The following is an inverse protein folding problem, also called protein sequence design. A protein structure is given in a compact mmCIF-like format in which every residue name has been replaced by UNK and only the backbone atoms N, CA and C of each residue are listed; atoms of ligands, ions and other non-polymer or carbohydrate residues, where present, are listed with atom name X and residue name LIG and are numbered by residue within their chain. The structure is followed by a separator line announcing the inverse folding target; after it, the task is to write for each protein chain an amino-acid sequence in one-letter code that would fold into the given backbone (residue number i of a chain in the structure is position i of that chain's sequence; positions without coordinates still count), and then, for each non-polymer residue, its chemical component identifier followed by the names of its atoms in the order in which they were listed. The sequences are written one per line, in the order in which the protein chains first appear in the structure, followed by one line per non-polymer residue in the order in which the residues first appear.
data_IF_468537656274
#
_entry.id   IF_468537656274
#
_cell.length_a   1.000
_cell.length_b   1.000
_cell.length_c   1.000
_cell.angle_alpha   90.00
_cell.angle_beta   90.00
_cell.angle_gamma   90.00
#
_symmetry.space_group_name_H-M   'P 1'
#
loop_
_entity.id
_entity.type
_entity.pdbx_description
1 polymer ?
#
# COMPACT_ATOMS: atom_id res chain seq x y z
N UNK A 1 -12.62 -16.34 40.72
CA UNK A 1 -13.88 -16.22 40.90
C UNK A 1 -14.16 -17.90 40.99
N UNK A 2 -14.54 -18.25 42.00
CA UNK A 2 -15.66 -19.09 42.62
C UNK A 2 -16.60 -19.50 41.77
N UNK A 3 -16.97 -17.57 41.97
CA UNK A 3 -18.66 -17.88 41.08
C UNK A 3 -18.46 -17.46 39.77
N UNK A 4 -19.68 -18.36 38.84
CA UNK A 4 -20.14 -17.91 37.61
C UNK A 4 -21.38 -17.88 37.21
N UNK A 5 -21.60 -17.62 36.28
CA UNK A 5 -22.96 -17.56 35.44
C UNK A 5 -23.11 -18.20 33.98
N UNK A 6 -24.22 -19.00 34.48
CA UNK A 6 -24.27 -19.78 33.48
C UNK A 6 -25.90 -20.08 32.87
N UNK A 7 -25.90 -20.64 31.66
CA UNK A 7 -27.52 -21.56 31.41
C UNK A 7 -27.47 -22.93 31.22
N UNK A 8 -28.38 -23.60 31.35
CA UNK A 8 -28.48 -25.10 31.58
C UNK A 8 -28.46 -25.46 30.13
N UNK A 9 -27.47 -26.28 29.79
CA UNK A 9 -27.01 -26.40 28.18
C UNK A 9 -28.15 -27.79 28.25
N UNK A 10 -27.88 -28.71 29.19
CA UNK A 10 -28.25 -30.43 29.08
C UNK A 10 -28.80 -30.43 30.36
N UNK A 11 -29.93 -31.62 30.70
CA UNK A 11 -30.72 -32.00 31.62
C UNK A 11 -31.16 -33.30 31.19
N UNK A 12 -30.64 -34.38 32.33
CA UNK A 12 -31.15 -35.54 31.67
C UNK A 12 -32.78 -35.72 32.97
N UNK A 13 -33.80 -35.78 33.27
CA UNK A 13 -34.51 -35.92 34.30
C UNK A 13 -34.59 -37.47 34.73
N UNK A 14 -34.65 -38.28 33.90
CA UNK A 14 -34.43 -39.85 34.81
C UNK A 14 -33.16 -39.77 35.25
N UNK A 15 -32.01 -39.51 35.20
CA UNK A 15 -31.20 -39.52 36.01
C UNK A 15 -30.82 -38.52 36.86
N UNK A 16 -31.53 -37.24 37.02
CA UNK A 16 -31.73 -36.16 37.84
C UNK A 16 -30.24 -35.33 37.79
N UNK A 17 -29.64 -35.11 36.26
CA UNK A 17 -28.35 -34.50 36.41
C UNK A 17 -28.37 -34.02 34.81
N UNK A 18 -27.20 -32.37 35.42
CA UNK A 18 -27.41 -31.47 33.81
C UNK A 18 -25.76 -31.23 33.98
N UNK A 19 -25.65 -29.95 32.67
CA UNK A 19 -24.68 -29.54 32.75
C UNK A 19 -24.88 -27.88 32.32
N UNK A 20 -24.40 -26.73 32.95
CA UNK A 20 -24.82 -25.81 32.84
C UNK A 20 -23.37 -25.22 32.03
N UNK A 21 -23.82 -23.90 31.38
CA UNK A 21 -22.43 -23.11 30.98
C UNK A 21 -21.56 -22.26 31.73
N UNK A 22 -20.23 -21.87 31.32
CA UNK A 22 -19.35 -21.00 32.02
C UNK A 22 -19.66 -19.25 31.02
N UNK A 23 -19.45 -18.22 32.01
CA UNK A 23 -19.39 -16.85 30.86
C UNK A 23 -18.39 -16.69 31.11
N UNK A 24 -17.85 -16.44 32.57
CA UNK A 24 -16.52 -15.95 32.39
C UNK A 24 -15.69 -16.39 32.28
N UNK A 25 -15.30 -17.23 32.74
CA UNK A 25 -14.00 -18.44 32.77
C UNK A 25 -14.53 -18.61 30.77
N UNK A 26 -13.27 -18.36 30.26
CA UNK A 26 -12.53 -18.51 29.14
C UNK A 26 -12.36 -20.35 29.01
N UNK A 27 -13.72 -21.30 29.08
CA UNK A 27 -13.17 -22.54 28.77
C UNK A 27 -14.62 -23.01 28.43
N UNK A 28 -14.62 -23.81 27.02
CA UNK A 28 -15.98 -24.90 26.50
C UNK A 28 -16.45 -25.60 27.24
N UNK A 29 -15.90 -25.62 28.98
CA UNK A 29 -16.47 -26.91 29.28
C UNK A 29 -17.55 -26.42 30.45
N UNK A 30 -18.42 -27.72 30.06
CA UNK A 30 -19.37 -27.39 30.80
C UNK A 30 -19.78 -27.90 32.11
N UNK A 31 -20.36 -27.11 33.26
CA UNK A 31 -19.92 -27.76 34.49
C UNK A 31 -21.32 -28.75 34.99
N UNK A 32 -21.05 -29.89 35.79
CA UNK A 32 -22.00 -30.70 36.02
C UNK A 32 -23.05 -30.09 37.45
N UNK A 33 -24.30 -30.20 37.60
CA UNK A 33 -25.32 -30.22 38.45
C UNK A 33 -25.82 -31.56 38.32
N UNK A 34 -26.31 -31.42 39.92
CA UNK A 34 -26.90 -32.71 40.46
C UNK A 34 -28.30 -31.83 40.64
N UNK A 35 -29.77 -32.27 40.14
CA UNK A 35 -30.91 -31.66 40.18
C UNK A 35 -31.38 -32.05 42.17
N UNK A 36 -30.61 -32.96 42.58
CA UNK A 36 -30.61 -32.81 44.34
C UNK A 36 -30.27 -31.10 44.89
N UNK A 37 -29.48 -30.70 44.67
CA UNK A 37 -29.02 -29.03 44.81
C UNK A 37 -30.20 -28.32 44.79
N UNK A 38 -30.43 -28.58 43.34
CA UNK A 38 -31.37 -27.65 42.85
C UNK A 38 -32.65 -27.71 43.58
N UNK A 39 -33.12 -29.03 44.03
CA UNK A 39 -34.16 -29.62 44.60
C UNK A 39 -34.46 -29.25 45.95
N UNK A 40 -33.43 -28.98 46.99
CA UNK A 40 -33.29 -28.45 47.94
C UNK A 40 -33.33 -27.18 48.25
N UNK A 41 -32.88 -26.16 47.21
CA UNK A 41 -32.95 -24.58 47.29
C UNK A 41 -33.88 -24.11 46.37
N UNK A 42 -34.04 -24.59 45.89
CA UNK A 42 -34.99 -24.00 44.52
C UNK A 42 -36.48 -25.32 43.71
N UNK A 43 -37.45 -25.80 44.50
CA UNK A 43 -38.16 -26.96 44.23
C UNK A 43 -38.81 -26.80 43.09
N UNK A 44 -39.55 -25.47 43.42
CA UNK A 44 -39.78 -24.79 42.49
C UNK A 44 -39.20 -25.15 40.57
N UNK A 45 -37.87 -24.58 40.51
CA UNK A 45 -37.23 -24.83 39.39
C UNK A 45 -36.62 -26.33 39.44
N UNK A 46 -37.02 -27.16 40.11
CA UNK A 46 -36.21 -28.70 40.06
C UNK A 46 -37.54 -29.42 39.29
N UNK A 47 -38.92 -29.26 39.85
CA UNK A 47 -40.12 -29.47 38.99
C UNK A 47 -40.63 -29.00 37.71
N UNK A 48 -39.89 -27.83 37.34
CA UNK A 48 -40.38 -27.20 35.94
C UNK A 48 -38.69 -28.08 35.13
N UNK A 49 -37.82 -28.79 35.18
CA UNK A 49 -36.75 -29.47 34.72
C UNK A 49 -36.83 -31.08 34.59
N UNK A 50 -37.89 -31.60 35.85
CA UNK A 50 -38.17 -32.69 36.02
C UNK A 50 -39.49 -32.95 34.99
N UNK A 51 -40.40 -31.84 34.79
CA UNK A 51 -41.45 -32.33 33.81
C UNK A 51 -41.12 -31.58 32.28
N UNK A 52 -39.96 -31.36 31.90
CA UNK A 52 -39.60 -31.12 30.34
C UNK A 52 -40.00 -30.15 29.82
N UNK A 53 -40.01 -29.04 30.46
CA UNK A 53 -40.36 -26.99 29.90
C UNK A 53 -38.99 -26.98 29.25
N UNK A 54 -39.18 -26.09 28.13
CA UNK A 54 -37.87 -25.66 27.71
C UNK A 54 -36.95 -25.23 28.52
N UNK A 55 -36.15 -25.60 28.85
CA UNK A 55 -34.74 -24.92 29.97
C UNK A 55 -33.64 -24.17 28.72
N UNK A 56 -34.15 -23.32 27.64
CA UNK A 56 -33.52 -22.81 26.73
C UNK A 56 -33.17 -21.32 27.75
N UNK A 57 -34.01 -20.96 28.66
CA UNK A 57 -33.93 -19.77 29.10
C UNK A 57 -33.75 -19.73 31.01
N UNK A 58 -33.76 -21.02 31.20
CA UNK A 58 -33.05 -21.58 32.49
C UNK A 58 -31.43 -21.10 32.79
N UNK A 59 -31.17 -19.93 33.74
CA UNK A 59 -30.03 -19.35 34.32
C UNK A 59 -30.19 -19.10 35.58
N UNK A 60 -28.58 -19.16 35.68
CA UNK A 60 -28.04 -19.03 37.45
C UNK A 60 -26.80 -18.59 37.97
N UNK A 61 -26.75 -18.02 38.55
CA UNK A 61 -24.92 -17.78 39.27
C UNK A 61 -24.85 -19.05 39.56
N UNK A 62 -23.32 -19.67 40.03
CA UNK A 62 -23.32 -21.20 40.62
C UNK A 62 -21.60 -20.85 41.25
N UNK A 63 -20.84 -21.34 41.78
CA UNK A 63 -19.96 -21.71 42.70
C UNK A 63 -19.43 -23.19 42.51
N UNK A 64 -18.29 -23.48 41.77
CA UNK A 64 -17.60 -24.53 41.51
C UNK A 64 -16.71 -24.83 42.38
N UNK A 65 -17.13 -26.48 42.92
CA UNK A 65 -16.13 -26.92 43.72
C UNK A 65 -15.56 -28.09 42.79
N UNK A 66 -14.47 -28.31 43.20
CA UNK A 66 -13.53 -29.45 42.44
C UNK A 66 -13.61 -30.47 43.53
N UNK A 67 -14.05 -32.29 42.87
CA UNK A 67 -14.16 -33.41 43.40
C UNK A 67 -13.31 -34.36 42.74
N UNK A 68 -13.26 -35.57 42.87
CA UNK A 68 -12.39 -36.98 42.23
C UNK A 68 -12.92 -37.03 41.32
N UNK A 69 -14.19 -36.67 40.68
CA UNK A 69 -15.03 -36.98 39.63
C UNK A 69 -14.66 -35.24 38.33
N UNK A 70 -14.39 -34.57 39.04
CA UNK A 70 -14.23 -33.21 38.10
C UNK A 70 -14.61 -31.95 39.08
N UNK A 71 -15.12 -31.00 37.93
CA UNK A 71 -15.86 -30.05 38.63
C UNK A 71 -17.50 -29.70 38.68
N UNK A 72 -18.09 -29.82 39.66
CA UNK A 72 -19.33 -29.45 39.49
C UNK A 72 -19.51 -27.91 40.12
N UNK A 73 -21.12 -28.17 40.29
CA UNK A 73 -21.75 -27.00 41.00
C UNK A 73 -21.96 -27.26 42.42
N UNK A 74 -21.75 -26.70 43.59
CA UNK A 74 -21.58 -26.58 44.74
C UNK A 74 -22.69 -26.07 45.54
N UNK A 75 -23.26 -24.88 44.89
CA UNK A 75 -24.13 -23.83 45.12
C UNK A 75 -24.63 -23.19 43.96
N UNK A 76 -25.97 -22.66 44.32
CA UNK A 76 -26.17 -21.35 42.89
C UNK A 76 -27.15 -20.38 43.63
N UNK A 77 -27.60 -19.88 43.04
CA UNK A 77 -28.27 -18.57 43.27
C UNK A 77 -28.93 -18.02 41.85
N UNK A 78 -30.29 -17.82 41.87
CA UNK A 78 -31.39 -17.44 40.99
C UNK A 78 -30.90 -15.82 40.31
N UNK A 79 -30.69 -15.28 41.32
CA UNK A 79 -30.68 -13.85 41.59
C UNK A 79 -29.29 -13.31 42.08
N UNK A 80 -28.95 -11.94 41.33
CA UNK A 80 -27.31 -11.69 42.16
C UNK A 80 -27.52 -11.30 43.63
N UNK A 81 -28.75 -10.80 43.80
CA UNK A 81 -29.22 -10.01 45.18
C UNK A 81 -29.03 -11.77 46.18
N UNK A 82 -29.25 -12.77 46.04
CA UNK A 82 -29.39 -13.90 46.64
C UNK A 82 -27.68 -14.26 47.13
N UNK A 83 -26.79 -13.82 46.90
CA UNK A 83 -25.34 -14.04 46.51
C UNK A 83 -25.01 -13.66 47.54
N UNK A 84 -24.37 -14.53 48.63
CA UNK A 84 -23.76 -13.87 50.01
C UNK A 84 -23.00 -13.06 50.13
N UNK A 85 -22.55 -12.15 51.32
CA UNK A 85 -22.31 -10.90 51.35
C UNK A 85 -20.32 -11.36 51.35
N UNK A 86 -20.17 -12.43 51.44
CA UNK A 86 -18.67 -13.08 51.17
C UNK A 86 -17.97 -12.71 50.23
N UNK A 87 -19.27 -12.52 48.72
CA UNK A 87 -18.67 -12.74 47.42
C UNK A 87 -19.16 -10.99 46.91
N UNK A 88 -19.12 -10.19 47.38
CA UNK A 88 -19.13 -9.05 47.14
C UNK A 88 -18.06 -8.23 46.64
N UNK A 89 -16.95 -8.19 46.85
CA UNK A 89 -15.46 -8.33 45.59
C UNK A 89 -15.50 -8.88 44.72
N UNK A 90 -16.23 -10.70 44.34
CA UNK A 90 -16.00 -11.37 43.59
C UNK A 90 -17.22 -10.44 42.14
N UNK A 91 -18.27 -10.27 42.90
CA UNK A 91 -19.65 -9.52 42.00
C UNK A 91 -19.14 -7.88 41.95
N UNK A 92 -18.40 -7.15 42.13
CA UNK A 92 -17.51 -6.00 41.88
C UNK A 92 -16.47 -5.96 40.76
N UNK A 93 -15.67 -7.13 40.69
CA UNK A 93 -14.69 -7.70 40.00
C UNK A 93 -15.66 -7.85 38.53
N UNK A 94 -16.85 -8.58 38.72
CA UNK A 94 -17.46 -9.20 37.47
C UNK A 94 -18.50 -7.78 36.95
N UNK A 95 -18.66 -7.41 37.44
CA UNK A 95 -19.31 -6.09 37.47
C UNK A 95 -18.39 -5.20 36.28
N UNK A 96 -17.29 -5.08 37.23
CA UNK A 96 -16.38 -4.14 36.50
C UNK A 96 -15.99 -4.87 34.93
N UNK A 97 -16.13 -6.17 35.36
CA UNK A 97 -15.45 -7.20 33.83
C UNK A 97 -16.65 -6.69 32.51
N UNK A 98 -17.98 -6.74 32.88
CA UNK A 98 -18.88 -7.03 32.47
C UNK A 98 -18.91 -5.28 31.85
N UNK A 99 -18.96 -4.36 32.78
CA UNK A 99 -18.86 -2.85 32.20
C UNK A 99 -17.56 -2.50 31.27
N UNK A 100 -16.76 -3.62 31.59
CA UNK A 100 -15.73 -3.14 30.07
C UNK A 100 -15.69 -3.59 28.94
N UNK A 101 -16.58 -5.09 28.95
CA UNK A 101 -16.80 -5.65 27.81
C UNK A 101 -18.01 -4.59 26.81
N UNK A 102 -18.88 -3.86 27.68
CA UNK A 102 -19.90 -2.83 27.09
C UNK A 102 -18.74 -1.56 26.20
N UNK A 103 -18.13 -1.16 26.71
CA UNK A 103 -17.25 -0.08 26.23
C UNK A 103 -16.09 -0.87 25.15
N UNK A 104 -15.91 -2.03 25.65
CA UNK A 104 -14.80 -2.41 24.11
C UNK A 104 -15.84 -3.24 23.08
N UNK A 105 -16.16 -1.84 22.02
CA UNK A 105 -16.41 -2.07 20.80
C UNK A 105 -15.73 -2.76 19.94
N UNK A 106 -14.59 -3.11 20.06
CA UNK A 106 -13.56 -3.84 18.90
C UNK A 106 -14.01 -5.49 18.53
N UNK A 107 -14.72 -6.07 19.77
CA UNK A 107 -15.44 -7.27 19.75
C UNK A 107 -16.65 -7.10 19.50
N UNK A 108 -17.38 -8.31 18.79
CA UNK A 108 -18.70 -8.00 18.66
C UNK A 108 -19.45 -8.59 19.96
N UNK A 109 -20.58 -7.77 20.75
CA UNK A 109 -21.47 -7.60 21.81
C UNK A 109 -21.55 -9.36 22.08
N UNK A 110 -21.25 -10.16 23.29
CA UNK A 110 -21.54 -11.53 23.20
C UNK A 110 -23.53 -11.50 23.66
N UNK A 111 -23.72 -12.53 23.48
CA UNK A 111 -25.26 -12.59 23.27
C UNK A 111 -25.66 -13.20 24.96
N UNK A 112 -24.73 -13.09 25.72
CA UNK A 112 -24.74 -13.36 27.26
C UNK A 112 -24.96 -12.26 27.73
N UNK A 113 -24.45 -10.82 27.57
CA UNK A 113 -24.49 -9.78 27.79
C UNK A 113 -25.13 -8.84 28.70
N UNK A 114 -26.21 -8.43 28.33
CA UNK A 114 -27.55 -8.38 28.43
C UNK A 114 -28.27 -8.83 29.66
N UNK A 115 -27.85 -9.89 29.51
CA UNK A 115 -28.66 -10.74 30.76
C UNK A 115 -27.83 -10.77 31.70
N UNK A 116 -26.61 -11.04 32.26
CA UNK A 116 -25.46 -10.81 33.42
C UNK A 116 -25.51 -9.62 33.35
N UNK A 117 -25.47 -8.52 32.88
CA UNK A 117 -25.43 -6.97 33.19
C UNK A 117 -26.81 -6.68 34.15
N UNK A 118 -27.78 -7.41 33.43
CA UNK A 118 -29.68 -6.62 34.46
C UNK A 118 -29.25 -7.47 35.27
N UNK A 119 -28.67 -8.50 35.29
CA UNK A 119 -28.62 -9.47 36.94
C UNK A 119 -27.54 -8.99 38.11
N UNK A 120 -26.27 -7.91 37.78
CA UNK A 120 -25.26 -7.35 38.18
C UNK A 120 -25.46 -6.02 38.35
N UNK A 121 -26.37 -4.99 37.57
CA UNK A 121 -26.47 -3.82 37.72
C UNK A 121 -27.88 -3.09 37.61
N UNK A 122 -28.73 -3.94 37.24
CA UNK A 122 -30.06 -3.74 36.68
C UNK A 122 -30.27 -3.51 35.53
N UNK A 123 -31.33 -3.03 35.33
CA UNK A 123 -32.02 -2.65 34.12
C UNK A 123 -31.61 -1.02 33.59
N UNK A 124 -32.03 -0.39 34.69
CA UNK A 124 -31.37 1.31 34.25
C UNK A 124 -30.14 1.16 33.95
N UNK A 125 -28.80 0.91 34.47
CA UNK A 125 -27.71 0.92 34.21
C UNK A 125 -26.96 0.32 32.79
N UNK A 126 -27.97 -1.11 32.96
CA UNK A 126 -27.63 -1.73 31.52
C UNK A 126 -28.27 -0.92 29.88
N UNK A 127 -29.67 -0.18 29.92
CA UNK A 127 -29.63 0.68 28.93
C UNK A 127 -28.41 1.54 28.93
N UNK A 128 -28.47 2.18 30.14
CA UNK A 128 -27.25 3.31 29.70
C UNK A 128 -25.74 2.74 29.15
N UNK A 129 -25.52 1.98 29.67
CA UNK A 129 -24.47 0.88 29.13
C UNK A 129 -24.33 0.79 27.53
N UNK A 130 -25.98 0.33 27.07
CA UNK A 130 -26.06 0.36 25.36
C UNK A 130 -26.17 1.47 25.02
N UNK A 131 -26.58 2.62 25.38
CA UNK A 131 -26.44 3.62 25.11
C UNK A 131 -25.19 4.33 24.56
N UNK A 132 -24.31 3.84 25.94
CA UNK A 132 -22.45 4.28 25.85
C UNK A 132 -22.01 3.33 24.45
N UNK A 133 -22.31 2.29 24.48
CA UNK A 133 -21.92 1.24 23.43
C UNK A 133 -22.53 2.00 22.01
N UNK A 134 -23.36 2.21 21.52
CA UNK A 134 -24.33 2.43 20.45
C UNK A 134 -23.35 3.85 19.82
N UNK A 135 -23.30 5.16 20.98
CA UNK A 135 -22.67 5.65 20.76
C UNK A 135 -21.15 5.86 20.01
N UNK A 136 -20.34 5.04 21.07
CA UNK A 136 -18.72 4.59 20.64
C UNK A 136 -19.18 3.83 19.23
N UNK A 137 -19.94 3.03 19.00
CA UNK A 137 -19.78 2.42 17.13
C UNK A 137 -20.38 3.38 16.51
N UNK A 138 -20.68 4.46 16.53
CA UNK A 138 -21.74 5.47 15.33
C UNK A 138 -20.23 6.21 15.06
N UNK A 139 -19.50 6.54 16.90
CA UNK A 139 -18.39 7.37 16.53
C UNK A 139 -17.24 6.97 15.37
N UNK A 140 -16.68 5.73 15.85
CA UNK A 140 -16.14 4.98 15.00
C UNK A 140 -16.41 5.24 13.97
N UNK A 141 -17.45 4.52 13.30
CA UNK A 141 -18.08 4.85 11.77
C UNK A 141 -17.85 6.05 11.03
N UNK A 142 -18.55 6.82 11.77
CA UNK A 142 -18.14 8.15 11.32
C UNK A 142 -16.74 8.38 11.03
N UNK A 143 -15.92 8.55 11.99
CA UNK A 143 -14.35 8.23 11.96
C UNK A 143 -13.67 7.57 10.68
N UNK A 144 -14.08 6.53 10.88
CA UNK A 144 -13.57 5.59 9.53
C UNK A 144 -14.23 5.98 8.09
N UNK A 145 -15.50 5.86 8.12
CA UNK A 145 -15.86 7.55 6.88
C UNK A 145 -15.27 8.25 6.78
N UNK A 146 -14.77 9.83 7.23
CA UNK A 146 -13.85 10.33 7.24
C UNK A 146 -12.75 10.39 6.77
N UNK A 147 -11.80 9.21 7.47
CA UNK A 147 -10.85 9.06 6.90
C UNK A 147 -10.74 8.14 5.64
N UNK A 148 -11.93 7.40 4.87
CA UNK A 148 -12.11 6.98 3.63
C UNK A 148 -12.03 8.21 2.79
N UNK A 149 -12.96 8.87 2.89
CA UNK A 149 -13.13 9.94 2.50
C UNK A 149 -11.93 11.16 2.04
N UNK A 150 -10.76 10.92 3.12
CA UNK A 150 -9.64 11.98 2.85
C UNK A 150 -8.50 11.30 2.24
N UNK A 151 -8.49 9.67 2.32
CA UNK A 151 -7.75 8.83 1.58
C UNK A 151 -8.10 9.30 0.40
N UNK A 152 -9.28 8.78 -0.26
CA UNK A 152 -9.87 8.76 -1.95
C UNK A 152 -9.55 10.11 -2.35
N UNK A 153 -10.01 11.41 -1.68
CA UNK A 153 -9.02 12.41 -1.79
C UNK A 153 -8.04 12.79 -2.45
N UNK A 154 -7.15 12.21 -1.48
CA UNK A 154 -5.53 12.51 -1.63
C UNK A 154 -5.30 11.44 -3.13
N UNK A 155 -5.99 10.53 -3.19
CA UNK A 155 -5.45 9.73 -4.37
C UNK A 155 -6.24 10.21 -5.27
N UNK A 156 -7.27 10.87 -5.55
CA UNK A 156 -7.91 11.81 -7.06
C UNK A 156 -6.73 12.98 -6.99
N UNK A 157 -6.22 13.51 -6.13
CA UNK A 157 -4.99 14.40 -6.12
C UNK A 157 -3.65 14.32 -6.51
N UNK A 158 -3.47 13.25 -6.22
CA UNK A 158 -2.10 11.96 -6.44
C UNK A 158 -2.19 11.56 -8.58
N UNK A 159 -3.28 11.36 -8.73
CA UNK A 159 -3.47 11.10 -10.14
C UNK A 159 -3.68 12.05 -11.08
N UNK A 160 -4.09 13.08 -10.56
CA UNK A 160 -4.41 14.24 -11.36
C UNK A 160 -3.19 14.98 -11.30
N UNK A 161 -2.38 15.36 -10.38
CA UNK A 161 -0.74 15.72 -10.53
C UNK A 161 0.24 14.67 -11.47
N UNK A 162 -0.28 13.86 -11.22
CA UNK A 162 0.60 12.51 -12.49
C UNK A 162 0.23 12.61 -13.51
N UNK A 163 -0.94 12.75 -13.99
CA UNK A 163 -1.49 13.09 -15.45
C UNK A 163 -0.62 14.29 -16.17
N UNK A 164 -0.62 15.59 -14.95
CA UNK A 164 -0.34 16.65 -15.48
C UNK A 164 0.82 16.73 -15.97
N UNK A 165 1.84 16.08 -14.82
CA UNK A 165 2.91 15.76 -15.30
C UNK A 165 3.32 14.97 -16.33
N UNK A 166 2.55 14.28 -16.93
CA UNK A 166 2.52 13.01 -17.77
C UNK A 166 2.31 14.44 -19.53
N UNK A 167 1.40 15.08 -19.03
CA UNK A 167 0.86 16.37 -20.40
C UNK A 167 1.90 16.96 -20.69
N UNK A 168 2.65 17.30 -19.33
CA UNK A 168 3.73 19.21 -19.21
C UNK A 168 4.68 17.99 -19.80
N UNK A 169 5.57 17.04 -20.32
CA UNK A 169 6.35 15.88 -20.59
C UNK A 169 6.31 15.86 -21.80
N UNK A 170 5.12 15.01 -21.81
CA UNK A 170 4.57 14.90 -23.96
C UNK A 170 4.57 16.32 -23.99
N UNK A 171 4.59 17.33 -23.52
CA UNK A 171 4.65 18.80 -24.67
C UNK A 171 5.88 19.35 -24.87
N UNK A 172 6.75 18.61 -23.69
CA UNK A 172 7.74 19.01 -23.94
C UNK A 172 8.71 18.06 -24.53
N UNK A 173 8.30 17.17 -24.55
CA UNK A 173 8.75 16.23 -25.96
C UNK A 173 8.71 16.62 -27.38
N UNK A 174 7.32 17.35 -27.53
CA UNK A 174 6.71 17.43 -28.55
C UNK A 174 7.41 18.74 -29.43
N UNK A 175 7.50 19.97 -28.22
CA UNK A 175 8.46 20.98 -28.65
C UNK A 175 9.77 21.04 -28.76
N UNK A 176 10.54 19.38 -28.12
CA UNK A 176 11.76 19.31 -28.63
C UNK A 176 11.69 18.64 -30.17
N UNK A 177 10.87 17.94 -30.12
CA UNK A 177 10.78 17.57 -31.93
C UNK A 177 10.47 18.57 -32.78
N UNK A 178 9.47 19.34 -32.68
CA UNK A 178 9.49 20.48 -33.34
C UNK A 178 10.50 21.15 -33.17
N UNK A 179 11.88 21.17 -32.11
CA UNK A 179 12.78 22.55 -32.77
C UNK A 179 13.71 21.45 -33.39
N UNK A 180 14.06 20.00 -32.99
CA UNK A 180 15.11 19.14 -34.17
C UNK A 180 14.32 19.29 -35.35
N UNK A 181 13.81 19.12 -35.75
CA UNK A 181 12.87 19.26 -37.25
C UNK A 181 13.00 20.63 -37.80
N UNK A 182 12.80 21.49 -37.39
CA UNK A 182 12.71 23.13 -37.51
C UNK A 182 14.66 23.68 -37.56
N UNK A 183 15.58 22.76 -37.09
CA UNK A 183 16.65 23.01 -36.86
C UNK A 183 17.80 22.39 -38.16
N UNK A 184 16.88 21.05 -38.37
CA UNK A 184 17.32 20.10 -39.61
C UNK A 184 17.02 20.69 -40.61
N UNK A 185 15.57 21.20 -40.91
CA UNK A 185 14.95 22.03 -41.98
C UNK A 185 16.07 23.17 -42.41
N UNK A 186 16.51 24.16 -41.32
CA UNK A 186 16.91 25.36 -41.39
C UNK A 186 18.85 25.26 -42.11
N UNK A 187 19.30 23.75 -41.45
CA UNK A 187 20.98 23.47 -42.16
C UNK A 187 20.58 22.72 -43.60
N UNK A 188 19.25 22.60 -43.69
CA UNK A 188 18.79 21.96 -45.18
C UNK A 188 18.76 23.28 -46.06
N UNK A 189 18.29 23.74 -45.63
CA UNK A 189 17.93 25.37 -46.09
C UNK A 189 19.78 26.47 -46.17
N UNK A 190 20.10 26.67 -45.14
CA UNK A 190 21.01 27.80 -45.27
C UNK A 190 22.33 27.18 -45.71
N UNK A 191 22.38 25.80 -46.37
CA UNK A 191 23.54 24.72 -46.77
C UNK A 191 23.39 24.49 -47.62
N UNK A 192 21.83 24.15 -48.53
CA UNK A 192 21.88 23.57 -49.92
C UNK A 192 22.25 22.04 -49.58
N UNK A 193 22.39 21.10 -48.42
CA UNK A 193 22.21 20.40 -47.93
C UNK A 193 21.01 18.99 -48.46
N UNK A 194 20.86 17.74 -48.50
CA UNK A 194 20.04 17.00 -48.91
C UNK A 194 19.71 16.82 -47.35
N UNK A 195 17.83 15.92 -47.31
CA UNK A 195 17.78 15.61 -45.80
C UNK A 195 18.46 14.47 -45.29
N UNK A 196 19.02 13.47 -45.52
CA UNK A 196 19.90 12.65 -45.06
C UNK A 196 21.45 13.76 -44.28
N UNK A 197 21.56 14.44 -45.11
CA UNK A 197 22.85 15.38 -44.83
C UNK A 197 22.48 16.23 -43.80
N UNK A 198 21.63 17.13 -43.71
CA UNK A 198 21.16 17.87 -43.05
C UNK A 198 21.10 17.04 -41.42
N UNK A 199 20.29 16.23 -41.31
CA UNK A 199 19.98 15.45 -40.25
C UNK A 199 21.58 15.23 -39.44
N UNK A 200 22.10 14.44 -40.19
CA UNK A 200 23.93 13.93 -39.57
C UNK A 200 24.35 15.29 -39.73
N UNK A 201 24.22 16.14 -40.05
CA UNK A 201 24.84 17.16 -39.18
C UNK A 201 24.52 17.92 -37.90
N UNK A 202 23.05 17.79 -38.22
CA UNK A 202 22.30 18.13 -36.93
C UNK A 202 23.08 17.38 -35.78
N UNK A 203 23.25 16.08 -35.97
CA UNK A 203 23.50 15.04 -34.94
C UNK A 203 24.74 15.32 -34.56
N UNK A 204 25.38 15.32 -35.94
CA UNK A 204 27.21 15.71 -35.54
C UNK A 204 26.99 17.13 -34.12
N UNK A 205 26.94 17.83 -34.88
CA UNK A 205 26.62 19.67 -33.94
C UNK A 205 25.76 19.24 -32.97
N UNK A 206 24.87 18.56 -32.35
CA UNK A 206 24.38 18.37 -31.39
C UNK A 206 25.58 17.38 -30.46
N UNK A 207 25.84 16.61 -31.14
CA UNK A 207 27.07 15.76 -30.35
C UNK A 207 28.32 16.47 -29.74
N UNK A 208 29.10 17.47 -30.42
CA UNK A 208 29.79 18.21 -30.54
C UNK A 208 30.01 19.49 -29.82
N UNK A 209 28.27 20.47 -29.81
CA UNK A 209 28.02 21.83 -29.29
C UNK A 209 28.55 21.59 -27.53
N UNK A 210 27.81 20.43 -26.70
CA UNK A 210 28.50 20.61 -25.42
C UNK A 210 29.94 20.23 -25.11
N UNK A 211 30.65 20.50 -26.28
CA UNK A 211 32.20 20.01 -26.03
C UNK A 211 33.09 21.11 -25.98
N UNK A 212 32.42 22.62 -26.09
CA UNK A 212 33.11 23.59 -26.22
C UNK A 212 34.42 23.83 -27.10
N UNK A 213 34.25 22.97 -28.03
CA UNK A 213 35.41 23.61 -28.89
C UNK A 213 36.01 24.76 -29.02
N UNK A 214 37.09 25.27 -28.91
CA UNK A 214 37.59 26.42 -29.21
C UNK A 214 38.73 26.86 -30.91
N UNK A 215 38.99 25.53 -31.01
CA UNK A 215 39.90 25.57 -32.50
C UNK A 215 39.72 24.28 -33.31
N UNK A 216 39.57 24.52 -34.50
CA UNK A 216 39.35 23.68 -35.46
C UNK A 216 40.16 21.83 -35.46
N UNK A 217 40.85 22.28 -34.71
CA UNK A 217 42.32 21.07 -34.57
C UNK A 217 41.32 19.90 -33.12
N UNK A 218 41.06 20.85 -32.62
CA UNK A 218 40.30 20.03 -31.49
C UNK A 218 39.29 18.85 -31.93
N UNK A 219 38.33 19.44 -32.85
CA UNK A 219 36.89 19.42 -33.54
C UNK A 219 37.84 18.20 -33.99
N UNK A 220 38.95 17.97 -34.95
CA UNK A 220 39.53 17.08 -35.89
C UNK A 220 39.90 15.63 -35.58
N UNK A 221 40.44 16.33 -33.99
CA UNK A 221 41.27 15.32 -33.30
C UNK A 221 40.15 14.43 -32.70
N UNK A 222 38.80 14.84 -32.01
CA UNK A 222 37.90 14.69 -31.75
C UNK A 222 36.94 13.03 -32.67
N UNK A 223 36.95 13.90 -33.94
CA UNK A 223 36.93 13.16 -35.38
C UNK A 223 37.32 11.39 -35.17
N UNK A 224 38.61 12.00 -35.56
CA UNK A 224 39.45 10.89 -36.01
C UNK A 224 39.48 9.84 -34.17
N UNK A 225 39.71 10.80 -32.96
CA UNK A 225 39.45 9.53 -32.01
C UNK A 225 38.31 8.58 -31.90
N UNK A 226 37.19 9.32 -32.07
CA UNK A 226 36.04 8.75 -31.91
C UNK A 226 35.07 8.12 -33.43
N UNK A 227 36.16 8.33 -34.59
CA UNK A 227 35.59 7.61 -35.41
C UNK A 227 34.50 8.36 -36.33
N UNK A 228 34.13 9.66 -36.30
CA UNK A 228 32.80 9.91 -36.62
C UNK A 228 32.33 9.97 -37.77
N UNK A 229 33.38 10.13 -38.83
CA UNK A 229 32.76 9.64 -40.54
C UNK A 229 32.47 8.22 -40.03
N UNK A 230 32.53 7.37 -39.71
CA UNK A 230 31.93 5.62 -40.03
C UNK A 230 30.12 6.01 -39.04
N UNK A 231 30.46 6.93 -37.99
CA UNK A 231 28.73 7.46 -37.71
C UNK A 231 28.12 7.76 -38.57
N UNK A 232 28.26 8.63 -39.49
CA UNK A 232 27.94 9.93 -40.70
C UNK A 232 27.91 9.67 -41.86
N UNK A 233 27.49 8.53 -42.39
CA UNK A 233 28.05 8.34 -43.88
C UNK A 233 27.47 8.77 -45.06
N UNK A 234 26.55 9.77 -44.75
CA UNK A 234 25.80 10.78 -45.85
C UNK A 234 26.80 11.95 -46.03
N UNK A 235 27.67 12.78 -44.91
CA UNK A 235 28.12 13.52 -44.54
C UNK A 235 29.71 13.23 -44.79
N UNK A 236 30.47 12.24 -44.54
CA UNK A 236 31.77 11.72 -44.65
C UNK A 236 31.97 10.29 -45.63
N UNK A 237 33.51 10.39 -45.82
CA UNK A 237 34.22 9.73 -46.63
C UNK A 237 35.37 9.66 -46.51
N UNK A 238 36.64 9.10 -47.64
CA UNK A 238 37.52 9.05 -47.65
C UNK A 238 37.89 10.11 -48.24
N UNK A 239 38.63 11.09 -47.63
CA UNK A 239 39.46 12.76 -48.10
C UNK A 239 40.61 11.93 -48.54
N UNK A 240 41.39 12.61 -49.53
CA UNK A 240 42.74 11.95 -50.44
C UNK A 240 43.24 13.10 -49.60
N UNK A 241 44.68 13.58 -48.82
CA UNK A 241 45.25 14.27 -48.72
C UNK A 241 46.78 14.66 -49.04
N UNK A 242 47.44 15.79 -49.07
CA UNK A 242 48.50 16.07 -49.49
C UNK A 242 48.92 17.05 -49.06
N UNK A 243 50.49 16.49 -48.52
CA UNK A 243 51.25 18.19 -48.14
C UNK A 243 53.04 17.30 -48.61
N UNK A 244 53.71 18.25 -48.71
CA UNK A 244 54.82 18.52 -49.32
C UNK A 244 55.37 16.85 -50.07
N UNK A 245 54.58 17.04 -50.96
CA UNK A 245 54.65 16.03 -52.00
C UNK A 245 54.19 14.44 -51.43
N UNK A 246 53.17 14.42 -49.93
CA UNK A 246 53.00 12.90 -50.05
C UNK A 246 51.57 12.72 -49.87
N UNK A 247 51.10 11.82 -50.46
CA UNK A 247 49.73 12.03 -50.54
C UNK A 247 48.88 10.95 -49.61
N UNK A 248 48.02 10.48 -48.93
CA UNK A 248 47.33 9.77 -48.09
C UNK A 248 45.65 10.01 -48.35
N UNK A 249 45.01 8.39 -47.78
CA UNK A 249 44.01 8.48 -47.86
C UNK A 249 43.54 8.63 -46.27
N UNK A 250 42.38 9.70 -45.55
CA UNK A 250 42.02 9.94 -44.58
C UNK A 250 40.55 9.17 -44.21
N UNK A 251 40.43 7.96 -44.14
CA UNK A 251 39.24 7.52 -44.09
C UNK A 251 38.42 8.04 -42.64
N UNK A 252 36.84 8.39 -42.73
CA UNK A 252 36.34 8.83 -42.25
C UNK A 252 36.03 10.65 -42.11
N UNK A 253 36.84 11.08 -43.01
CA UNK A 253 36.79 12.54 -43.00
C UNK A 253 35.82 13.23 -43.65
N UNK A 254 35.65 14.11 -43.51
CA UNK A 254 34.21 14.96 -44.00
C UNK A 254 35.11 16.27 -45.03
N UNK A 255 33.95 16.22 -45.92
CA UNK A 255 34.30 16.97 -47.40
C UNK A 255 34.91 18.43 -46.52
N UNK A 256 35.46 19.36 -47.42
CA UNK A 256 36.02 20.73 -47.33
C UNK A 256 34.51 21.54 -47.26
N UNK A 257 33.31 21.35 -47.81
CA UNK A 257 32.07 21.94 -47.45
C UNK A 257 31.44 21.98 -46.17
N UNK A 258 31.59 20.32 -45.82
CA UNK A 258 30.83 19.90 -44.78
C UNK A 258 31.65 20.59 -43.34
N UNK A 259 32.98 20.05 -43.68
CA UNK A 259 33.87 20.85 -42.24
C UNK A 259 33.70 22.64 -42.23
N UNK A 260 33.51 23.24 -43.28
CA UNK A 260 33.71 24.62 -42.93
C UNK A 260 32.21 24.94 -42.32
N UNK A 261 31.19 24.53 -42.62
CA UNK A 261 30.23 24.59 -41.87
C UNK A 261 29.87 24.13 -40.53
N UNK A 262 30.77 22.78 -40.42
CA UNK A 262 30.85 22.41 -38.80
C UNK A 262 31.53 23.49 -38.29
N UNK A 263 32.25 24.11 -38.59
CA UNK A 263 33.38 25.42 -38.12
C UNK A 263 32.91 26.67 -37.60
N UNK A 264 31.90 26.66 -38.68
CA UNK A 264 30.94 28.20 -38.69
C UNK A 264 29.56 27.68 -37.06
N UNK A 265 29.00 26.94 -37.65
CA UNK A 265 28.10 26.48 -36.01
C UNK A 265 28.87 26.38 -35.25
N UNK A 266 29.99 26.05 -34.92
CA UNK A 266 30.91 25.82 -33.70
C UNK A 266 31.36 27.54 -33.80
N UNK A 267 31.26 28.27 -34.26
CA UNK A 267 32.44 29.06 -34.30
C UNK A 267 33.93 29.06 -33.83
N UNK A 268 34.35 28.22 -34.60
CA UNK A 268 35.79 27.86 -34.65
C UNK A 268 37.00 28.70 -35.12
N UNK A 269 37.82 28.93 -34.55
CA UNK A 269 39.17 29.47 -35.29
C UNK A 269 40.00 27.97 -36.24
N UNK A 270 39.88 28.97 -37.48
CA UNK A 270 41.09 27.85 -38.23
C UNK A 270 42.82 28.37 -37.84
N UNK A 271 43.41 26.92 -37.78
CA UNK A 271 44.63 27.47 -37.62
C UNK A 271 45.05 26.38 -39.31
N UNK A 272 45.53 27.35 -39.52
CA UNK A 272 46.01 26.88 -41.48
C UNK A 272 47.16 26.00 -41.17
N UNK A 273 46.90 24.93 -41.25
CA UNK A 273 47.87 23.45 -41.68
C UNK A 273 48.44 23.26 -43.43
N UNK A 274 49.75 22.89 -43.30
CA UNK A 274 49.45 22.99 -44.75
C UNK A 274 49.40 21.85 -45.88
N UNK A 275 48.94 20.82 -44.68
CA UNK A 275 47.89 19.56 -45.96
C UNK A 275 46.66 20.17 -46.63
N UNK A 276 46.39 19.77 -46.98
CA UNK A 276 45.37 19.78 -48.28
C UNK A 276 44.57 18.65 -48.56
N UNK A 277 43.02 18.99 -49.02
CA UNK A 277 42.43 17.71 -49.20
C UNK A 277 42.26 17.90 -50.81
N UNK A 278 42.72 16.80 -51.65
CA UNK A 278 42.82 16.78 -52.99
C UNK A 278 41.51 15.73 -53.89
N UNK A 279 41.35 15.30 -53.04
CA UNK A 279 39.78 14.30 -53.33
C UNK A 279 39.01 13.84 -52.26
N UNK A 280 37.71 13.79 -52.99
CA UNK A 280 36.60 13.40 -51.91
C UNK A 280 36.09 12.20 -52.33
N UNK A 281 35.61 11.05 -51.68
CA UNK A 281 34.81 10.13 -51.67
C UNK A 281 33.90 9.82 -51.13
N UNK A 282 32.57 9.72 -51.31
CA UNK A 282 31.67 9.32 -49.97
C UNK A 282 31.49 7.95 -49.37
N UNK A 283 31.20 7.78 -48.46
CA UNK A 283 31.04 6.84 -47.95
C UNK A 283 29.44 6.13 -48.51
N UNK A 284 28.45 6.69 -48.75
CA UNK A 284 26.99 6.37 -49.40
C UNK A 284 27.51 5.79 -50.56
N UNK A 285 28.37 6.26 -51.53
CA UNK A 285 28.94 5.23 -52.95
C UNK A 285 29.81 4.49 -52.59
N UNK A 286 30.25 3.67 -51.63
CA UNK A 286 31.35 2.77 -51.35
C UNK A 286 30.72 1.75 -50.06
N UNK A 287 30.12 1.76 -49.13
CA UNK A 287 29.54 1.10 -49.23
C UNK A 287 27.69 0.65 -49.18
#
# INVERSE_FOLDING_TARGET
MTIDFGDIKKYNPDRGFGFVSRTFLKTNKEIFFHIKKIKKEHPELANKLDNSETFENINFWYEVERTEKGEQVSQLWLSADNIPQSYKHELYDLTQKVESIWKNIDSPKPSWLDRVTIELVGVNRTSELNIERNNLESQRKAAEEEQRRVAEAARLKQIEARREKERQEAKRQEQMRIAKENEIRRLGEDYDLEESEARELYQLLTEMCPLNFTHSKQLSNYIVQHKLGYKYPNISGIVRMEAAGREWDFHGGFPTSIYRIICQELNLDNQRTPARPIRFTPFKDVL
#
